data_IF_952590287972
#
_entry.id   IF_952590287972
#
_cell.length_a   1.000
_cell.length_b   1.000
_cell.length_c   1.000
_cell.angle_alpha   90.00
_cell.angle_beta   90.00
_cell.angle_gamma   90.00
#
_symmetry.space_group_name_H-M   'P 1'
#
loop_
_entity.id
_entity.type
_entity.pdbx_description
1 polymer ?
#
# COMPACT_ATOMS: atom_id res chain seq x y z
N UNK A 1 -8.02 13.26 20.49
CA UNK A 1 -8.10 13.77 19.60
C UNK A 1 -7.40 13.89 17.77
N UNK A 2 -7.75 13.94 17.27
CA UNK A 2 -7.19 13.58 15.92
C UNK A 2 -5.93 14.51 15.60
N UNK A 3 -4.60 14.16 16.09
CA UNK A 3 -3.66 14.70 16.04
C UNK A 3 -2.87 15.40 14.53
N UNK A 4 -3.32 16.66 14.62
CA UNK A 4 -2.40 17.69 13.68
C UNK A 4 -0.92 17.76 13.46
N UNK A 5 -0.52 16.56 13.11
CA UNK A 5 0.80 16.25 13.39
C UNK A 5 2.17 17.09 12.49
N UNK A 6 1.29 17.29 11.47
CA UNK A 6 1.82 18.36 10.11
C UNK A 6 1.65 19.67 9.91
N UNK A 7 2.69 20.66 9.85
CA UNK A 7 2.63 22.34 10.26
C UNK A 7 1.83 22.48 9.15
N UNK A 8 0.86 21.93 8.02
CA UNK A 8 -0.17 22.30 7.39
C UNK A 8 -1.41 21.78 7.57
N UNK A 9 -2.02 22.49 8.10
CA UNK A 9 -4.02 22.11 8.41
C UNK A 9 -4.59 21.41 6.62
N UNK A 10 -4.54 19.59 6.96
CA UNK A 10 -5.04 19.00 5.98
C UNK A 10 -6.65 18.93 6.24
N UNK A 11 -7.19 19.02 5.20
CA UNK A 11 -8.99 18.52 5.39
C UNK A 11 -8.96 17.84 3.55
N UNK A 12 -10.09 17.17 4.12
CA UNK A 12 -10.47 16.53 3.47
C UNK A 12 -11.64 17.21 1.85
N UNK A 13 -11.35 17.42 0.64
CA UNK A 13 -12.13 18.27 -0.16
C UNK A 13 -13.46 18.05 0.02
N UNK A 14 -13.51 16.85 0.05
CA UNK A 14 -15.35 16.37 -0.39
C UNK A 14 -16.09 16.47 1.29
N UNK A 15 -15.41 16.84 2.63
CA UNK A 15 -15.98 17.04 4.08
C UNK A 15 -15.71 18.74 3.94
N UNK A 16 -17.23 18.86 4.11
CA UNK A 16 -17.33 20.28 4.84
C UNK A 16 -17.17 20.04 6.53
N UNK A 17 -16.51 20.66 6.83
CA UNK A 17 -16.30 20.56 8.58
C UNK A 17 -17.14 21.61 9.13
N UNK A 18 -17.37 22.48 8.93
CA UNK A 18 -18.42 23.82 8.99
C UNK A 18 -19.88 24.25 9.05
N UNK A 19 -20.19 22.60 9.30
CA UNK A 19 -21.90 22.29 8.84
C UNK A 19 -22.91 22.68 9.96
N UNK A 20 -23.35 23.37 9.90
CA UNK A 20 -24.45 23.63 11.06
C UNK A 20 -25.91 22.73 11.77
N UNK A 21 -25.17 21.53 10.89
CA UNK A 21 -26.42 19.89 11.79
C UNK A 21 -25.74 19.74 12.80
N UNK A 22 -26.43 19.87 13.64
CA UNK A 22 -25.74 18.99 15.34
C UNK A 22 -26.84 18.03 15.25
N UNK A 23 -26.56 16.82 14.27
CA UNK A 23 -27.22 15.13 14.55
C UNK A 23 -26.45 14.76 15.56
N UNK A 24 -27.25 14.26 16.61
CA UNK A 24 -26.43 13.56 17.22
C UNK A 24 -25.74 12.29 17.05
N UNK A 25 -24.67 11.79 17.71
CA UNK A 25 -23.84 10.46 17.64
C UNK A 25 -22.67 10.81 18.65
N UNK A 26 -21.91 10.90 19.33
CA UNK A 26 -21.25 10.81 20.45
C UNK A 26 -20.41 9.43 20.76
N UNK A 27 -20.24 9.12 19.42
CA UNK A 27 -18.34 7.57 20.14
C UNK A 27 -17.36 7.97 18.98
N UNK A 28 -16.15 8.14 19.44
CA UNK A 28 -14.82 8.44 18.53
C UNK A 28 -15.87 7.28 17.35
N UNK A 29 -15.10 7.14 16.16
CA UNK A 29 -15.38 6.55 14.82
C UNK A 29 -16.69 5.69 15.03
N UNK A 30 -17.70 6.34 14.69
CA UNK A 30 -18.92 6.25 14.21
C UNK A 30 -19.62 7.55 14.14
N UNK A 31 -19.33 8.46 14.07
CA UNK A 31 -19.95 9.59 13.69
C UNK A 31 -19.11 10.97 13.10
N UNK A 32 -17.98 10.46 12.46
CA UNK A 32 -17.23 11.79 12.03
C UNK A 32 -17.29 11.57 10.28
N UNK A 33 -17.86 12.96 9.72
CA UNK A 33 -17.77 13.17 8.35
C UNK A 33 -16.25 12.98 7.75
N UNK A 34 -15.89 11.42 7.44
CA UNK A 34 -15.07 11.17 6.61
C UNK A 34 -15.14 10.92 5.45
N UNK A 35 -14.62 11.55 4.60
CA UNK A 35 -14.36 10.54 2.89
C UNK A 35 -13.92 9.66 3.19
N UNK A 36 -14.54 8.22 3.24
CA UNK A 36 -14.25 7.00 2.34
C UNK A 36 -14.86 6.63 1.08
N UNK A 37 -14.41 5.87 0.02
CA UNK A 37 -14.38 5.12 -0.89
C UNK A 37 -14.28 3.92 -1.20
N UNK A 38 -15.25 2.93 -1.78
CA UNK A 38 -14.92 1.85 -1.83
C UNK A 38 -13.54 2.14 -3.36
N UNK A 39 -12.68 1.78 -3.27
CA UNK A 39 -11.46 2.22 -4.31
C UNK A 39 -12.21 1.10 -6.01
N UNK A 40 -13.10 0.53 -5.49
CA UNK A 40 -14.05 0.50 -7.29
C UNK A 40 -13.53 -0.04 -8.58
N UNK A 41 -13.09 -1.54 -7.48
CA UNK A 41 -12.98 -2.80 -8.43
C UNK A 41 -14.20 -3.80 -7.67
N UNK A 42 -15.37 -3.44 -8.13
CA UNK A 42 -16.27 -4.76 -7.81
C UNK A 42 -16.08 -6.09 -8.67
N UNK A 43 -14.95 -6.15 -9.04
CA UNK A 43 -14.47 -7.54 -9.48
C UNK A 43 -12.84 -7.38 -9.03
N UNK A 44 -12.13 -8.65 -8.62
CA UNK A 44 -10.79 -8.79 -8.68
C UNK A 44 -9.80 -7.65 -9.91
N UNK A 45 -8.76 -6.86 -9.25
CA UNK A 45 -8.37 -5.85 -10.27
C UNK A 45 -7.56 -7.12 -11.66
N UNK A 46 -7.95 -6.82 -12.65
CA UNK A 46 -7.50 -7.83 -13.63
C UNK A 46 -5.77 -7.90 -12.81
N UNK A 47 -5.18 -9.17 -13.46
CA UNK A 47 -4.17 -9.64 -12.34
C UNK A 47 -3.11 -8.73 -13.58
N UNK A 48 -3.18 -8.23 -14.67
CA UNK A 48 -2.07 -7.43 -15.34
C UNK A 48 -1.96 -5.82 -14.61
N UNK A 49 -2.87 -5.67 -14.42
CA UNK A 49 -3.06 -4.29 -13.73
C UNK A 49 -2.62 -4.08 -11.94
N UNK A 50 -2.26 -5.44 -11.76
CA UNK A 50 -1.73 -6.08 -10.56
C UNK A 50 -0.23 -6.57 -10.22
N UNK A 51 0.56 -5.62 -9.64
CA UNK A 51 2.25 -5.99 -9.67
C UNK A 51 2.37 -6.28 -8.12
N UNK A 52 2.94 -7.55 -8.11
CA UNK A 52 3.54 -8.02 -7.13
C UNK A 52 5.35 -8.45 -6.55
N UNK A 53 5.39 -7.37 -5.27
CA UNK A 53 7.02 -7.50 -4.87
C UNK A 53 7.32 -6.97 -3.41
N UNK A 54 8.32 -6.88 -3.46
CA UNK A 54 9.36 -6.85 -2.24
C UNK A 54 9.41 -5.52 -1.70
N UNK A 55 9.10 -5.07 -0.53
CA UNK A 55 9.28 -3.29 0.08
C UNK A 55 10.84 -3.49 0.09
N UNK A 56 11.75 -3.21 -0.39
CA UNK A 56 13.10 -2.69 -0.38
C UNK A 56 13.77 -1.86 0.46
N UNK A 57 12.61 -0.78 0.62
CA UNK A 57 13.17 0.46 1.10
C UNK A 57 11.49 1.38 1.22
N UNK A 58 11.57 1.60 2.58
CA UNK A 58 10.66 2.64 3.09
C UNK A 58 10.73 3.81 4.03
N UNK A 59 12.17 4.46 3.77
CA UNK A 59 12.67 5.56 4.10
C UNK A 59 12.00 6.63 3.78
N UNK A 60 11.25 6.63 2.64
CA UNK A 60 10.49 8.09 1.97
C UNK A 60 9.40 8.28 2.84
N UNK A 61 8.93 9.60 2.92
CA UNK A 61 7.55 10.04 3.45
C UNK A 61 6.10 9.48 2.74
N UNK A 62 5.62 8.21 2.55
CA UNK A 62 4.51 7.83 2.20
C UNK A 62 4.79 7.13 0.75
N UNK A 63 5.87 6.80 0.63
CA UNK A 63 6.72 6.12 -0.48
C UNK A 63 7.60 4.94 0.05
N UNK A 64 7.26 4.03 -0.82
CA UNK A 64 8.54 3.04 -0.78
C UNK A 64 8.42 2.53 -2.20
N UNK A 65 10.01 2.12 -1.98
CA UNK A 65 10.43 0.99 -3.64
C UNK A 65 10.15 -0.42 -3.28
N UNK A 66 8.92 -0.72 -4.70
CA UNK A 66 9.41 -2.16 -4.79
C UNK A 66 10.38 -2.32 -5.70
N UNK A 67 11.04 -4.02 -4.82
CA UNK A 67 11.60 -4.53 -6.01
C UNK A 67 10.93 -5.82 -6.53
N UNK A 68 11.10 -5.89 -7.83
CA UNK A 68 10.77 -7.21 -8.11
C UNK A 68 11.63 -7.81 -8.88
N UNK A 69 12.11 -8.98 -8.41
CA UNK A 69 13.01 -9.98 -8.82
C UNK A 69 12.61 -10.99 -9.89
N UNK A 70 12.98 -10.89 -11.20
CA UNK A 70 12.79 -11.87 -12.17
C UNK A 70 13.94 -12.79 -13.09
N UNK A 71 13.77 -13.61 -13.39
CA UNK A 71 14.45 -14.15 -13.86
C UNK A 71 14.31 -14.29 -15.43
N UNK A 72 15.47 -13.89 -16.56
CA UNK A 72 15.86 -12.80 -17.79
C UNK A 72 16.40 -14.39 -18.91
N UNK A 73 15.63 -14.70 -19.49
CA UNK A 73 16.07 -15.85 -20.51
C UNK A 73 17.17 -15.44 -21.50
N UNK A 74 18.29 -16.31 -21.69
CA UNK A 74 19.33 -15.96 -22.34
C UNK A 74 19.26 -17.25 -23.42
N UNK A 75 18.75 -16.80 -24.95
CA UNK A 75 18.39 -17.52 -25.73
C UNK A 75 19.29 -18.21 -26.31
N UNK A 76 20.86 -17.89 -26.48
CA UNK A 76 22.20 -18.36 -26.90
C UNK A 76 22.74 -19.64 -25.73
N UNK A 77 22.55 -19.72 -24.37
CA UNK A 77 22.81 -19.92 -23.84
C UNK A 77 22.19 -21.04 -22.81
N UNK A 78 20.54 -20.97 -23.18
CA UNK A 78 19.40 -21.58 -22.63
C UNK A 78 19.44 -21.37 -21.01
N UNK A 79 19.86 -20.63 -20.57
CA UNK A 79 19.87 -20.31 -18.91
C UNK A 79 18.61 -19.27 -18.68
N UNK A 80 18.96 -18.84 -17.34
CA UNK A 80 18.72 -17.83 -16.87
C UNK A 80 19.51 -16.92 -16.37
N UNK A 81 19.16 -15.49 -16.33
CA UNK A 81 20.07 -14.39 -15.49
C UNK A 81 18.98 -13.66 -14.66
N UNK A 82 19.45 -13.59 -13.23
CA UNK A 82 18.52 -13.18 -12.62
C UNK A 82 18.78 -11.48 -12.49
N UNK A 83 17.57 -10.89 -12.99
CA UNK A 83 17.32 -9.78 -12.85
C UNK A 83 16.20 -8.51 -11.84
N UNK A 84 16.24 -7.55 -11.77
CA UNK A 84 15.54 -6.62 -10.57
C UNK A 84 15.08 -5.37 -11.38
N UNK A 85 13.45 -5.26 -10.82
CA UNK A 85 13.56 -3.75 -11.27
C UNK A 85 13.05 -3.52 -10.20
N UNK A 86 13.42 -1.99 -10.01
CA UNK A 86 12.82 -1.10 -8.76
C UNK A 86 11.29 -0.31 -9.03
N UNK A 87 10.29 -0.57 -8.65
CA UNK A 87 9.34 0.69 -8.80
C UNK A 87 8.56 1.14 -7.51
N UNK A 88 8.66 2.38 -7.68
CA UNK A 88 8.46 3.81 -6.94
C UNK A 88 6.63 3.43 -6.56
N UNK A 89 6.58 3.50 -5.43
CA UNK A 89 4.51 3.28 -4.86
C UNK A 89 4.34 3.99 -3.71
N UNK A 90 3.33 4.64 -3.88
CA UNK A 90 2.98 5.48 -2.88
C UNK A 90 2.31 4.65 -1.92
N UNK A 91 2.62 5.34 -0.35
CA UNK A 91 1.57 4.30 0.68
C UNK A 91 0.97 5.36 1.52
N UNK A 92 -0.79 4.83 1.04
CA UNK A 92 -1.71 5.47 2.35
C UNK A 92 -1.19 5.55 3.74
N UNK A 93 -1.67 6.34 4.49
CA UNK A 93 -1.03 6.28 5.80
C UNK A 93 -1.94 4.88 6.61
N UNK A 94 -2.70 4.32 5.84
CA UNK A 94 -3.31 3.54 7.07
C UNK A 94 -2.86 2.55 6.86
N UNK A 95 -1.31 1.82 5.72
CA UNK A 95 -0.56 1.13 6.36
C UNK A 95 0.63 1.66 6.77
N UNK A 96 1.16 0.11 7.43
CA UNK A 96 2.45 0.00 8.11
C UNK A 96 2.91 -0.89 7.67
N UNK A 97 3.97 -0.39 6.44
CA UNK A 97 4.86 -1.50 5.21
C UNK A 97 6.28 -0.65 6.46
N UNK A 98 6.67 -1.84 6.11
CA UNK A 98 8.21 -2.24 6.95
C UNK A 98 8.78 -3.17 5.59
N UNK A 99 10.30 -2.85 5.62
CA UNK A 99 11.34 -3.23 4.60
C UNK A 99 11.13 -4.94 4.43
N UNK A 100 11.21 -5.41 3.51
CA UNK A 100 10.86 -7.09 3.71
C UNK A 100 9.63 -7.39 3.06
N UNK A 101 8.53 -6.66 3.73
CA UNK A 101 6.91 -6.83 3.29
C UNK A 101 6.54 -7.20 2.04
N UNK A 102 5.75 -8.15 1.77
CA UNK A 102 5.42 -8.80 0.50
C UNK A 102 3.82 -7.38 0.07
N UNK A 103 4.27 -6.67 -1.03
CA UNK A 103 3.37 -5.85 -1.43
C UNK A 103 2.22 -6.27 -2.64
N UNK A 104 1.36 -5.91 -2.45
CA UNK A 104 0.82 -5.55 -3.66
C UNK A 104 0.25 -4.38 -4.09
N UNK A 105 0.94 -3.68 -5.35
CA UNK A 105 0.67 -2.17 -5.85
C UNK A 105 -0.22 -2.37 -7.19
N UNK A 106 -0.94 -1.44 -7.18
CA UNK A 106 -1.90 -1.20 -8.30
C UNK A 106 -1.55 0.00 -9.21
N UNK A 107 -1.27 -0.01 -10.74
CA UNK A 107 -1.43 1.44 -11.50
C UNK A 107 -2.38 2.63 -11.31
N UNK A 108 -1.90 3.72 -11.11
CA UNK A 108 -2.30 5.29 -10.67
C UNK A 108 -2.00 6.24 -11.43
N UNK A 109 -2.86 7.21 -11.62
CA UNK A 109 -2.49 8.56 -11.79
C UNK A 109 -1.42 8.91 -11.84
N UNK A 110 -0.04 9.29 -12.31
CA UNK A 110 1.02 9.87 -11.61
C UNK A 110 0.97 11.08 -10.88
N UNK A 111 1.12 10.70 -9.58
CA UNK A 111 0.93 11.06 -8.10
C UNK A 111 2.32 11.92 -8.12
N UNK A 112 3.53 11.76 -8.81
CA UNK A 112 4.69 12.68 -8.29
C UNK A 112 5.68 12.30 -9.77
N UNK A 113 6.68 13.14 -10.09
CA UNK A 113 7.57 12.52 -11.55
C UNK A 113 7.83 10.92 -11.70
N UNK A 114 8.07 10.41 -10.14
CA UNK A 114 8.45 9.18 -10.40
C UNK A 114 6.82 7.93 -9.97
N UNK A 115 6.26 8.20 -9.01
CA UNK A 115 5.17 7.71 -8.52
C UNK A 115 4.01 7.62 -9.33
N UNK A 116 3.86 6.36 -10.33
CA UNK A 116 2.66 6.14 -11.11
C UNK A 116 1.73 4.66 -10.30
N UNK A 117 2.21 4.63 -9.80
CA UNK A 117 1.54 3.08 -8.60
C UNK A 117 1.11 3.07 -6.83
N UNK A 118 -0.03 2.46 -6.98
CA UNK A 118 -0.72 3.10 -5.34
C UNK A 118 -0.45 1.46 -4.32
N UNK A 119 -0.12 1.33 -3.39
CA UNK A 119 0.13 0.78 -2.51
C UNK A 119 -1.46 0.16 -2.30
N UNK A 120 -1.82 -0.99 -2.61
CA UNK A 120 -3.26 -1.85 -2.13
C UNK A 120 -3.27 -2.51 -0.89
N UNK A 121 -2.69 -3.13 -0.98
CA UNK A 121 -2.96 -4.46 0.23
C UNK A 121 -1.09 -4.86 0.59
N UNK A 122 -1.10 -4.53 1.56
CA UNK A 122 0.18 -5.49 2.63
C UNK A 122 0.11 -7.02 3.03
N UNK A 123 1.53 -7.19 2.79
CA UNK A 123 1.12 -9.03 3.50
C UNK A 123 2.71 -9.01 4.17
N UNK A 124 2.42 -8.89 5.54
CA UNK A 124 3.45 -8.71 6.49
C UNK A 124 3.98 -10.19 6.63
N UNK A 125 5.51 -9.97 5.98
CA UNK A 125 6.55 -11.12 5.82
C UNK A 125 6.68 -12.52 7.68
N UNK A 126 5.83 -11.87 8.57
CA UNK A 126 5.66 -12.63 9.58
C UNK A 126 4.50 -13.50 9.49
N UNK A 127 3.44 -12.77 8.42
CA UNK A 127 2.05 -13.99 8.22
C UNK A 127 2.39 -14.99 7.86
N UNK A 128 3.08 -16.03 8.72
CA UNK A 128 2.96 -17.37 7.48
C UNK A 128 1.23 -17.71 7.92
N UNK A 129 0.78 -18.13 6.50
CA UNK A 129 -0.51 -18.30 6.65
C UNK A 129 -0.82 -19.51 6.61
N UNK A 130 -0.50 -20.34 7.95
CA UNK A 130 0.36 -21.34 8.64
C UNK A 130 0.80 -21.24 10.47
N UNK A 131 -0.45 -21.10 11.02
CA UNK A 131 -0.50 -20.75 12.56
C UNK A 131 -0.30 -22.68 12.83
N UNK A 132 0.07 -23.68 12.29
CA UNK A 132 0.45 -24.77 12.86
C UNK A 132 1.91 -24.48 13.00
N UNK A 133 1.42 -24.71 15.21
CA UNK A 133 3.38 -24.47 15.83
C UNK A 133 4.36 -25.24 14.66
N UNK A 134 5.29 -25.08 14.06
CA UNK A 134 6.67 -25.22 13.45
C UNK A 134 7.41 -25.69 15.02
N UNK A 135 7.01 -27.35 15.29
CA UNK A 135 7.85 -28.02 16.53
C UNK A 135 9.66 -27.44 15.94
N UNK A 136 10.29 -26.55 16.97
CA UNK A 136 11.22 -26.85 17.41
C UNK A 136 11.91 -27.73 18.01
N UNK A 137 12.12 -29.12 17.62
CA UNK A 137 12.67 -29.80 18.61
C UNK A 137 14.09 -29.78 18.35
N UNK A 138 15.49 -29.81 19.30
CA UNK A 138 15.35 -30.67 20.64
C UNK A 138 14.70 -29.26 21.84
#
# INVERSE_FOLDING_TARGET
>A
MAEQTEKAYLKQPKVFLCSKKSGKGKRPGKGGNRFWKSVGLGFKTPKEAIEAGTCHSAKMNRTIIVRRNYLHFIKKYQRYEKRHSNIPAHVSPAFRVKEGDHVIIGQCRPLSKTVRFNVLKVIPAGSSSGAKKAFSGI
#
